data_IF_367779997570
#
_entry.id   IF_367779997570
#
_cell.length_a   1.000
_cell.length_b   1.000
_cell.length_c   1.000
_cell.angle_alpha   90.00
_cell.angle_beta   90.00
_cell.angle_gamma   90.00
#
_symmetry.space_group_name_H-M   'P 1'
#
loop_
_entity.id
_entity.type
_entity.pdbx_description
1 polymer ?
#
# COMPACT_ATOMS: atom_id res chain seq x y z
N UNK A 1 27.97 19.39 83.46
CA UNK A 1 29.28 19.22 83.56
C UNK A 1 29.51 18.16 82.48
N UNK A 2 30.82 17.94 81.83
CA UNK A 2 31.33 17.25 80.97
C UNK A 2 30.73 17.48 79.72
N UNK A 3 32.08 17.82 78.80
CA UNK A 3 32.46 18.44 77.05
C UNK A 3 32.65 16.95 76.52
N UNK A 4 33.23 16.86 75.31
CA UNK A 4 32.32 15.74 74.30
C UNK A 4 33.65 15.18 73.93
N UNK A 5 33.10 14.09 72.80
CA UNK A 5 34.30 13.50 71.83
C UNK A 5 33.70 13.30 70.41
N UNK A 6 34.13 13.48 69.32
CA UNK A 6 34.57 13.46 68.49
C UNK A 6 35.76 12.37 68.24
N UNK A 7 36.12 12.11 67.14
CA UNK A 7 35.38 11.28 65.89
C UNK A 7 36.14 9.36 65.64
N UNK A 8 36.24 8.66 64.48
CA UNK A 8 36.46 7.98 63.87
C UNK A 8 36.43 8.07 62.50
N UNK A 9 37.42 8.46 61.57
CA UNK A 9 37.33 7.79 60.73
C UNK A 9 38.01 6.61 60.19
N UNK A 10 38.54 5.43 59.51
CA UNK A 10 39.02 5.57 58.45
C UNK A 10 39.17 5.67 56.80
N UNK A 11 39.84 6.33 56.01
CA UNK A 11 40.59 5.54 54.75
C UNK A 11 39.62 4.71 53.80
N UNK A 12 39.45 5.72 52.93
CA UNK A 12 39.73 5.98 51.55
C UNK A 12 40.10 4.30 50.45
N UNK A 13 39.00 3.89 49.82
CA UNK A 13 39.79 3.48 48.25
C UNK A 13 38.73 3.14 47.05
N UNK A 14 38.85 3.92 45.69
CA UNK A 14 38.42 3.04 44.97
C UNK A 14 37.72 3.88 43.70
N UNK A 15 38.00 4.35 42.72
CA UNK A 15 37.43 4.70 41.45
C UNK A 15 37.04 4.07 40.95
N UNK A 16 35.59 4.45 40.43
CA UNK A 16 34.97 3.89 39.27
C UNK A 16 33.76 4.67 38.51
N UNK A 17 34.35 5.40 37.85
CA UNK A 17 33.19 6.10 37.24
C UNK A 17 32.57 5.41 35.73
N UNK A 18 31.85 5.01 36.05
CA UNK A 18 30.67 4.82 35.07
C UNK A 18 30.23 5.97 33.71
N UNK A 19 30.70 5.89 33.18
CA UNK A 19 30.94 6.59 31.80
C UNK A 19 29.37 5.63 30.94
N UNK A 20 28.76 6.43 31.03
CA UNK A 20 27.30 6.03 30.00
C UNK A 20 28.03 6.05 28.36
N UNK A 21 27.99 4.92 28.35
CA UNK A 21 28.36 4.94 26.45
C UNK A 21 26.89 5.30 25.43
N UNK A 22 28.37 6.78 24.85
CA UNK A 22 27.14 7.05 23.66
C UNK A 22 26.82 6.32 22.46
N UNK A 23 25.49 5.97 21.91
CA UNK A 23 25.83 5.65 20.54
C UNK A 23 26.62 6.40 19.65
N UNK A 24 27.03 4.98 18.46
CA UNK A 24 28.09 5.72 17.66
C UNK A 24 27.48 6.29 16.45
N UNK A 25 27.51 7.46 15.66
CA UNK A 25 27.12 7.96 14.43
C UNK A 25 27.07 6.95 13.26
N UNK A 26 25.91 6.56 12.64
CA UNK A 26 26.30 6.03 11.65
C UNK A 26 27.08 6.89 10.67
N UNK A 27 28.13 6.27 9.48
CA UNK A 27 28.61 7.46 8.29
C UNK A 27 27.46 7.46 7.39
N UNK A 28 27.49 8.87 6.69
CA UNK A 28 26.60 9.43 5.34
C UNK A 28 27.30 8.45 4.36
N UNK A 29 25.73 8.58 3.44
CA UNK A 29 26.47 8.21 2.21
C UNK A 29 27.10 8.86 1.21
N UNK A 30 28.37 8.85 0.83
CA UNK A 30 29.38 9.25 0.21
C UNK A 30 30.64 8.37 -0.06
N UNK A 31 30.66 7.07 -0.33
CA UNK A 31 31.90 6.36 -0.49
C UNK A 31 31.69 4.69 -0.69
N UNK A 32 30.84 4.61 -1.94
CA UNK A 32 30.43 3.42 -2.72
C UNK A 32 30.98 3.47 -4.16
N UNK A 33 32.06 3.84 -4.62
CA UNK A 33 32.34 4.15 -5.78
C UNK A 33 33.84 3.83 -5.97
N UNK A 34 34.13 2.55 -6.03
CA UNK A 34 35.86 1.86 -5.94
C UNK A 34 35.26 0.30 -5.78
N UNK A 35 34.91 -0.80 -6.62
CA UNK A 35 35.87 -1.66 -6.37
C UNK A 35 34.92 -2.92 -7.77
N UNK A 36 35.75 -2.14 -8.19
CA UNK A 36 35.46 -3.12 -10.18
C UNK A 36 36.19 -4.44 -9.79
N UNK A 37 35.44 -5.36 -10.05
CA UNK A 37 35.75 -6.79 -10.37
C UNK A 37 35.69 -7.42 -11.52
N UNK A 38 36.58 -7.93 -12.46
CA UNK A 38 36.13 -8.31 -13.87
C UNK A 38 35.12 -9.76 -14.42
N UNK A 39 34.40 -9.27 -14.98
CA UNK A 39 33.01 -9.96 -15.66
C UNK A 39 33.39 -11.30 -16.05
N UNK A 40 33.43 -12.24 -15.97
CA UNK A 40 33.53 -13.48 -16.80
C UNK A 40 32.43 -13.58 -17.61
N UNK A 41 33.15 -14.02 -18.90
CA UNK A 41 32.45 -14.57 -20.39
C UNK A 41 31.24 -15.40 -19.88
N UNK A 42 30.35 -15.38 -20.68
CA UNK A 42 29.12 -16.52 -21.11
C UNK A 42 29.41 -17.54 -21.78
N UNK A 43 29.30 -18.92 -21.22
CA UNK A 43 29.68 -20.37 -22.21
C UNK A 43 28.30 -20.42 -22.81
N UNK A 44 28.99 -20.95 -24.30
CA UNK A 44 27.91 -20.80 -25.45
C UNK A 44 26.85 -22.49 -25.04
N UNK A 45 25.71 -22.35 -25.37
CA UNK A 45 24.90 -23.77 -25.26
C UNK A 45 24.49 -24.37 -26.71
N UNK A 46 24.34 -25.54 -26.94
CA UNK A 46 24.28 -26.08 -28.35
C UNK A 46 23.14 -25.50 -28.72
N UNK A 47 23.42 -26.05 -30.02
CA UNK A 47 22.26 -25.11 -31.31
C UNK A 47 21.19 -25.44 -31.48
N UNK A 48 19.73 -24.75 -31.63
CA UNK A 48 18.70 -24.85 -32.17
C UNK A 48 18.27 -25.24 -32.76
N UNK A 49 17.65 -26.75 -33.11
CA UNK A 49 17.35 -27.10 -34.67
C UNK A 49 16.00 -26.50 -35.01
N UNK A 50 16.26 -26.33 -36.63
CA UNK A 50 14.62 -25.54 -36.95
C UNK A 50 13.48 -26.70 -37.23
N UNK A 51 12.33 -26.40 -37.27
CA UNK A 51 11.33 -26.88 -37.76
C UNK A 51 11.20 -27.26 -39.24
N UNK A 52 11.53 -27.99 -39.70
CA UNK A 52 11.35 -28.79 -40.92
C UNK A 52 10.09 -28.48 -41.57
N UNK A 53 9.70 -28.29 -42.67
CA UNK A 53 8.57 -28.35 -43.28
C UNK A 53 7.68 -29.96 -43.34
N UNK A 54 6.55 -29.92 -43.26
CA UNK A 54 6.04 -31.35 -43.31
C UNK A 54 4.50 -31.40 -43.93
N UNK A 55 4.90 -30.89 -45.35
CA UNK A 55 3.42 -31.63 -46.10
C UNK A 55 2.36 -32.35 -45.67
N UNK A 56 1.23 -31.76 -46.15
CA UNK A 56 0.03 -32.19 -45.94
C UNK A 56 -0.25 -33.35 -47.24
N UNK A 57 -0.66 -34.38 -46.46
CA UNK A 57 -1.91 -35.22 -47.07
C UNK A 57 -3.25 -35.08 -47.14
N UNK A 58 -3.68 -34.92 -48.60
CA UNK A 58 -5.32 -34.69 -48.89
C UNK A 58 -5.25 -36.39 -48.88
N UNK A 59 -6.19 -37.14 -48.86
CA UNK A 59 -7.14 -37.89 -49.51
C UNK A 59 -8.19 -38.66 -48.41
N UNK A 60 -9.20 -38.53 -48.65
CA UNK A 60 -10.50 -39.20 -49.34
C UNK A 60 -11.41 -40.91 -48.85
N UNK A 61 -12.27 -40.75 -48.84
CA UNK A 61 -13.23 -41.76 -48.28
C UNK A 61 -13.73 -42.04 -47.11
N UNK A 62 -15.55 -41.75 -47.07
CA UNK A 62 -16.79 -42.47 -47.42
C UNK A 62 -17.02 -43.68 -46.02
N UNK A 63 -18.27 -43.35 -46.01
CA UNK A 63 -18.71 -44.54 -45.50
C UNK A 63 -18.69 -44.68 -43.94
N UNK A 64 -19.81 -45.18 -42.94
CA UNK A 64 -21.50 -45.20 -43.32
C UNK A 64 -21.34 -45.94 -41.59
N UNK A 65 -22.23 -45.84 -40.92
CA UNK A 65 -23.38 -46.17 -40.19
C UNK A 65 -23.23 -45.97 -38.73
N UNK A 66 -24.06 -46.29 -37.68
CA UNK A 66 -23.97 -46.83 -36.18
C UNK A 66 -24.08 -45.50 -35.18
N UNK A 67 -25.18 -45.46 -34.72
CA UNK A 67 -26.21 -45.63 -33.74
C UNK A 67 -25.66 -45.35 -32.70
N UNK A 68 -26.75 -44.27 -31.84
CA UNK A 68 -26.60 -44.40 -30.52
C UNK A 68 -25.72 -44.46 -29.38
N UNK A 69 -26.51 -43.43 -28.44
CA UNK A 69 -25.71 -43.01 -27.21
C UNK A 69 -25.83 -41.75 -26.51
N UNK A 70 -26.82 -41.58 -25.65
CA UNK A 70 -27.22 -40.44 -25.01
C UNK A 70 -26.43 -40.09 -23.72
N UNK A 71 -25.46 -38.92 -24.03
CA UNK A 71 -24.44 -37.83 -22.57
C UNK A 71 -25.23 -36.81 -22.64
N UNK A 72 -25.71 -36.41 -21.79
CA UNK A 72 -26.24 -34.97 -21.12
C UNK A 72 -25.17 -34.22 -20.96
N UNK A 73 -25.09 -33.63 -22.34
CA UNK A 73 -24.05 -32.30 -22.08
C UNK A 73 -24.58 -31.29 -20.26
N UNK A 74 -24.06 -31.30 -19.88
CA UNK A 74 -23.85 -30.55 -18.44
C UNK A 74 -23.14 -29.75 -19.31
N UNK A 75 -23.86 -28.52 -20.33
CA UNK A 75 -23.73 -27.05 -20.14
C UNK A 75 -22.79 -26.54 -18.39
N UNK A 76 -21.79 -26.78 -18.80
CA UNK A 76 -21.26 -25.67 -17.41
C UNK A 76 -21.80 -24.55 -17.78
N UNK A 77 -22.73 -23.85 -17.62
CA UNK A 77 -23.38 -22.56 -17.50
C UNK A 77 -21.95 -21.82 -16.20
N UNK A 78 -21.70 -21.22 -17.09
CA UNK A 78 -20.41 -19.92 -16.61
C UNK A 78 -21.39 -19.27 -14.87
N UNK A 79 -20.67 -19.81 -13.62
CA UNK A 79 -21.02 -18.94 -12.85
C UNK A 79 -20.93 -17.32 -13.28
N UNK A 80 -22.11 -16.64 -13.82
CA UNK A 80 -22.28 -15.10 -13.57
C UNK A 80 -21.29 -14.25 -12.66
N UNK A 81 -19.99 -14.15 -12.96
CA UNK A 81 -18.82 -13.64 -11.46
C UNK A 81 -19.67 -12.98 -11.25
N UNK A 82 -18.95 -12.43 -10.05
CA UNK A 82 -19.67 -11.08 -9.17
C UNK A 82 -19.59 -10.11 -9.63
N UNK A 83 -20.73 -10.14 -10.09
CA UNK A 83 -20.91 -7.96 -10.43
C UNK A 83 -19.90 -7.21 -9.65
N UNK A 84 -18.93 -6.28 -10.55
CA UNK A 84 -18.22 -5.60 -10.70
C UNK A 84 -19.13 -4.77 -9.75
N UNK A 85 -18.88 -4.32 -8.81
CA UNK A 85 -19.26 -3.14 -7.08
C UNK A 85 -18.74 -2.11 -8.27
N UNK A 86 -18.80 -1.70 -9.76
CA UNK A 86 -18.55 -0.35 -10.12
C UNK A 86 -19.66 0.54 -9.84
N UNK A 87 -19.58 0.98 -8.48
CA UNK A 87 -20.22 2.36 -8.16
C UNK A 87 -19.20 3.48 -9.05
N UNK A 88 -19.81 4.75 -9.36
CA UNK A 88 -18.91 5.51 -10.61
C UNK A 88 -17.58 5.75 -9.71
N UNK A 89 -16.24 6.09 -10.53
CA UNK A 89 -15.36 6.24 -10.07
C UNK A 89 -15.28 7.61 -9.42
N UNK A 90 -14.55 7.98 -8.60
CA UNK A 90 -14.38 8.73 -7.18
C UNK A 90 -14.08 10.12 -8.09
N UNK A 91 -14.76 10.96 -8.78
CA UNK A 91 -14.39 12.49 -9.23
C UNK A 91 -13.63 12.97 -8.01
N UNK A 92 -12.83 13.73 -8.53
CA UNK A 92 -12.11 14.38 -7.72
C UNK A 92 -13.15 16.29 -7.51
N UNK A 93 -13.67 16.38 -6.11
CA UNK A 93 -13.99 17.52 -5.76
C UNK A 93 -13.57 19.01 -6.90
N UNK A 94 -14.57 20.06 -7.45
CA UNK A 94 -13.94 20.63 -7.84
C UNK A 94 -13.70 22.25 -7.06
N UNK A 95 -12.46 22.19 -7.63
CA UNK A 95 -11.62 23.44 -6.70
C UNK A 95 -12.14 24.66 -7.53
N UNK A 96 -12.61 25.97 -6.69
CA UNK A 96 -13.34 26.77 -7.50
C UNK A 96 -12.72 27.54 -7.08
N UNK A 97 -12.70 29.26 -7.33
CA UNK A 97 -11.97 30.57 -7.27
C UNK A 97 -10.40 30.15 -7.40
N UNK A 98 -9.93 29.42 -9.08
CA UNK A 98 -8.39 29.86 -9.19
C UNK A 98 -8.82 30.67 -10.05
N UNK A 99 -7.61 31.28 -9.79
CA UNK A 99 -6.95 32.59 -10.68
C UNK A 99 -5.90 32.67 -11.55
N UNK A 100 -5.97 33.03 -12.60
CA UNK A 100 -5.05 32.53 -13.51
C UNK A 100 -3.59 33.53 -13.65
N UNK A 101 -4.51 34.88 -13.03
CA UNK A 101 -3.43 36.01 -12.52
C UNK A 101 -2.19 35.99 -11.47
N UNK A 102 -3.36 34.89 -10.51
CA UNK A 102 -2.37 34.71 -9.20
C UNK A 102 -1.29 34.35 -8.94
N UNK A 103 -0.59 34.10 -8.09
CA UNK A 103 0.78 33.25 -8.09
C UNK A 103 0.61 31.85 -8.05
N UNK A 104 1.35 30.92 -8.35
CA UNK A 104 1.57 29.51 -8.01
C UNK A 104 1.46 28.87 -7.11
N UNK A 105 1.36 29.62 -5.98
CA UNK A 105 1.25 29.20 -4.46
C UNK A 105 0.31 29.48 -3.70
N UNK A 106 -0.37 30.80 -4.07
CA UNK A 106 -1.90 30.95 -3.69
C UNK A 106 -2.78 29.97 -4.49
N UNK A 107 -2.51 30.13 -5.82
CA UNK A 107 -3.36 28.62 -6.59
C UNK A 107 -3.40 27.39 -5.88
N UNK A 108 -1.97 27.06 -5.67
CA UNK A 108 -1.36 25.49 -4.53
C UNK A 108 -2.48 25.61 -3.32
N UNK A 109 -2.10 26.50 -2.36
CA UNK A 109 -3.00 26.73 -1.34
C UNK A 109 -4.23 26.12 -1.33
N UNK A 110 -4.90 27.06 -2.59
CA UNK A 110 -6.23 26.10 -2.69
C UNK A 110 -6.39 25.10 -2.90
N UNK A 111 -5.92 24.60 -3.74
CA UNK A 111 -5.77 23.05 -4.17
C UNK A 111 -5.90 22.16 -3.38
N UNK A 112 -5.11 22.37 -2.51
CA UNK A 112 -4.41 21.71 -1.44
C UNK A 112 -5.61 21.67 0.17
N UNK A 113 -6.17 22.96 0.32
CA UNK A 113 -7.25 22.79 0.93
C UNK A 113 -8.45 21.94 0.53
N UNK A 114 -8.87 22.10 -0.46
CA UNK A 114 -9.80 21.20 -0.91
C UNK A 114 -9.36 19.92 -0.99
N UNK A 115 -8.39 19.63 -1.48
CA UNK A 115 -7.99 18.04 -1.50
C UNK A 115 -7.83 17.24 -0.36
N UNK A 116 -7.52 18.47 0.68
CA UNK A 116 -7.08 18.07 2.30
C UNK A 116 -8.54 17.76 2.80
N UNK A 117 -9.60 18.61 2.78
CA UNK A 117 -11.10 18.52 3.40
C UNK A 117 -11.75 17.34 2.61
N UNK A 118 -10.83 16.69 1.23
CA UNK A 118 -11.77 15.69 0.81
C UNK A 118 -11.17 14.08 1.19
N UNK A 119 -9.82 14.31 1.71
CA UNK A 119 -9.84 13.22 2.76
C UNK A 119 -10.80 12.78 4.10
N UNK A 120 -10.50 14.43 4.34
CA UNK A 120 -11.13 14.43 5.83
C UNK A 120 -12.43 13.70 5.58
N UNK A 121 -13.24 14.50 4.62
CA UNK A 121 -14.90 13.87 4.26
C UNK A 121 -14.75 12.54 4.10
N UNK A 122 -14.09 11.95 3.22
CA UNK A 122 -13.87 10.09 3.14
C UNK A 122 -13.72 9.23 4.01
N UNK A 123 -12.93 9.75 4.88
CA UNK A 123 -12.24 9.48 5.59
C UNK A 123 -13.36 8.82 7.21
N UNK A 124 -14.72 10.10 6.81
CA UNK A 124 -15.25 9.75 7.78
C UNK A 124 -16.14 8.48 7.87
N UNK A 125 -16.41 8.04 6.44
CA UNK A 125 -17.21 6.96 6.20
C UNK A 125 -16.11 5.54 6.46
N UNK A 126 -15.18 5.94 5.86
CA UNK A 126 -14.25 5.05 5.82
C UNK A 126 -13.44 4.36 7.29
N UNK A 127 -13.98 5.20 8.46
CA UNK A 127 -13.90 4.25 9.53
C UNK A 127 -14.63 3.09 9.68
N UNK A 128 -15.44 2.43 8.63
CA UNK A 128 -16.69 1.42 8.63
C UNK A 128 -15.61 0.52 7.96
N UNK A 129 -14.98 -0.72 8.74
CA UNK A 129 -14.34 -1.65 7.98
C UNK A 129 -15.13 -2.80 6.66
N UNK A 130 -16.49 -1.95 7.19
CA UNK A 130 -17.23 -2.78 5.60
C UNK A 130 -17.56 -2.04 4.83
N UNK A 131 -17.40 -0.55 4.61
CA UNK A 131 -17.46 -0.03 3.54
C UNK A 131 -15.82 -0.27 2.54
N UNK A 132 -15.95 -0.96 2.05
CA UNK A 132 -14.72 -1.19 0.97
C UNK A 132 -14.22 0.11 0.17
N UNK A 133 -15.78 0.54 -0.64
CA UNK A 133 -15.82 1.87 -1.02
C UNK A 133 -14.98 2.79 -0.64
N UNK A 134 -15.39 3.51 0.73
CA UNK A 134 -14.97 4.83 1.20
C UNK A 134 -13.46 4.19 1.31
N UNK A 135 -13.02 3.25 1.99
CA UNK A 135 -11.42 3.20 2.19
C UNK A 135 -10.88 3.12 0.71
N UNK A 136 -11.13 2.63 -0.82
CA UNK A 136 -10.69 2.72 -1.76
C UNK A 136 -10.74 4.49 -2.21
N UNK A 137 -11.83 5.40 -1.64
CA UNK A 137 -12.38 6.27 -2.30
C UNK A 137 -11.10 7.36 -1.59
N UNK A 138 -11.03 6.98 -0.11
CA UNK A 138 -9.62 7.29 0.77
C UNK A 138 -8.46 7.16 0.08
N UNK A 139 -8.48 6.16 -0.64
CA UNK A 139 -6.98 6.11 -1.09
C UNK A 139 -6.82 6.86 -1.86
N UNK A 140 -7.82 6.90 -3.32
CA UNK A 140 -7.43 7.70 -4.29
C UNK A 140 -6.99 9.22 -3.78
N UNK A 141 -8.01 9.60 -2.57
CA UNK A 141 -7.76 11.27 -2.42
C UNK A 141 -6.73 11.58 -1.81
N UNK A 142 -6.59 10.59 -1.10
CA UNK A 142 -4.70 10.34 -0.32
C UNK A 142 -3.42 10.56 -1.28
N UNK A 143 -4.06 9.97 -2.50
CA UNK A 143 -3.05 9.92 -3.52
C UNK A 143 -2.75 10.94 -4.31
N UNK A 144 -4.13 11.73 -4.31
CA UNK A 144 -4.22 12.98 -4.89
C UNK A 144 -3.24 14.58 -4.53
N UNK A 145 -3.84 14.22 -2.95
CA UNK A 145 -3.15 15.24 -2.10
C UNK A 145 -1.42 14.96 -1.89
N UNK A 146 -1.24 13.96 -1.87
CA UNK A 146 0.06 13.16 -1.56
C UNK A 146 0.74 13.84 -3.07
N UNK A 147 0.62 13.83 -4.39
CA UNK A 147 1.16 14.00 -5.46
C UNK A 147 1.50 16.10 -5.47
N UNK A 148 0.15 16.53 -4.99
CA UNK A 148 0.41 17.64 -5.08
C UNK A 148 1.54 18.84 -3.68
N UNK A 149 1.27 17.55 -2.70
CA UNK A 149 2.44 18.02 -1.33
C UNK A 149 3.56 17.51 -1.37
N UNK A 150 4.04 16.82 -2.38
CA UNK A 150 5.39 16.34 -2.92
C UNK A 150 5.60 17.67 -4.04
N UNK A 151 5.09 18.67 -4.82
CA UNK A 151 5.68 19.88 -5.13
C UNK A 151 5.25 21.51 -4.19
N UNK A 152 4.62 20.68 -2.92
CA UNK A 152 4.49 22.37 -2.50
C UNK A 152 4.53 22.36 -1.21
N UNK A 153 4.15 20.92 -0.43
CA UNK A 153 4.38 20.95 0.94
C UNK A 153 5.67 20.47 1.74
N UNK A 154 5.47 20.35 3.03
CA UNK A 154 6.53 19.71 3.99
C UNK A 154 6.21 18.41 3.99
N UNK A 155 7.46 17.69 3.48
CA UNK A 155 8.35 16.36 3.69
C UNK A 155 7.32 15.56 4.78
N UNK A 156 7.52 16.11 5.82
CA UNK A 156 7.12 15.48 7.01
C UNK A 156 5.82 14.96 6.78
N UNK A 157 4.72 16.15 6.26
CA UNK A 157 3.37 15.56 6.10
C UNK A 157 3.24 14.53 4.32
N UNK A 158 3.85 14.91 3.60
CA UNK A 158 4.07 13.78 2.84
C UNK A 158 4.77 12.28 2.49
N UNK A 159 5.45 11.89 3.88
CA UNK A 159 5.91 10.98 4.82
C UNK A 159 4.80 9.72 5.56
N UNK A 160 4.18 10.94 6.19
CA UNK A 160 2.45 10.45 6.87
C UNK A 160 1.78 10.24 5.66
N UNK A 161 1.74 10.75 4.77
CA UNK A 161 0.63 10.24 3.74
C UNK A 161 1.04 8.95 2.80
N UNK A 162 2.03 8.72 2.82
CA UNK A 162 2.68 7.81 2.26
C UNK A 162 2.91 6.79 2.81
N UNK A 163 2.83 6.76 4.14
CA UNK A 163 2.08 5.46 5.24
C UNK A 163 0.95 5.29 5.18
N UNK A 164 0.00 6.31 4.99
CA UNK A 164 -1.47 5.70 5.13
C UNK A 164 -1.64 5.14 3.71
N UNK A 165 -1.31 5.59 2.37
CA UNK A 165 -1.39 4.92 0.76
C UNK A 165 -0.83 3.61 1.40
N UNK A 166 0.48 2.95 2.09
CA UNK A 166 0.68 1.85 1.79
C UNK A 166 -0.60 1.16 2.66
N UNK A 167 -0.72 2.01 4.03
CA UNK A 167 -1.58 0.70 4.37
C UNK A 167 -3.20 0.43 3.69
N UNK A 168 -3.29 1.45 3.20
CA UNK A 168 -4.78 1.40 2.66
C UNK A 168 -4.59 0.33 1.18
N UNK A 169 -3.61 0.79 0.83
CA UNK A 169 -3.00 -0.19 -0.70
C UNK A 169 -3.25 -1.84 -0.03
N UNK A 170 -2.21 -2.07 1.08
CA UNK A 170 -2.49 -3.30 1.80
C UNK A 170 -4.07 -3.53 1.71
N UNK A 171 -4.85 -2.83 2.73
CA UNK A 171 -6.20 -3.04 2.98
C UNK A 171 -6.94 -3.50 1.39
N UNK A 172 -6.89 -2.45 0.39
CA UNK A 172 -7.59 -2.96 -0.91
C UNK A 172 -7.17 -4.48 -1.65
N UNK A 173 -6.06 -4.17 -1.54
CA UNK A 173 -5.16 -5.71 -2.52
C UNK A 173 -5.97 -6.88 -1.64
N UNK A 174 -6.10 -7.06 -0.10
CA UNK A 174 -6.72 -8.06 0.55
C UNK A 174 -8.13 -7.93 -0.18
N UNK A 175 -8.95 -6.90 0.06
CA UNK A 175 -10.13 -6.71 -1.05
C UNK A 175 -10.43 -7.15 -2.14
N UNK A 176 -9.71 -7.19 -2.91
CA UNK A 176 -9.75 -7.16 -4.19
C UNK A 176 -9.11 -8.75 -4.38
N UNK A 177 -8.77 -9.25 -3.60
CA UNK A 177 -7.99 -11.04 -3.49
C UNK A 177 -9.00 -11.60 -3.05
N UNK A 178 -10.00 -11.43 -2.06
CA UNK A 178 -11.11 -12.36 -0.92
C UNK A 178 -12.09 -13.17 -1.68
N UNK A 179 -12.39 -12.16 -2.79
CA UNK A 179 -13.85 -12.58 -3.23
C UNK A 179 -13.48 -13.51 -4.26
N UNK A 180 -12.34 -13.61 -5.22
CA UNK A 180 -12.31 -14.42 -5.93
C UNK A 180 -11.38 -15.80 -5.80
N UNK A 181 -11.33 -15.32 -4.48
CA UNK A 181 -10.14 -16.70 -3.95
C UNK A 181 -11.22 -17.44 -2.66
N UNK A 182 -11.97 -17.01 -2.38
CA UNK A 182 -13.40 -17.81 -1.90
C UNK A 182 -14.38 -18.33 -2.94
N UNK A 183 -14.38 -17.89 -4.25
CA UNK A 183 -15.37 -18.26 -5.30
C UNK A 183 -14.26 -19.65 -5.48
N UNK A 184 -13.55 -19.64 -5.75
CA UNK A 184 -12.81 -20.75 -6.23
C UNK A 184 -12.32 -21.57 -5.33
N UNK A 185 -12.40 -21.32 -4.06
CA UNK A 185 -12.53 -22.26 -2.86
C UNK A 185 -14.05 -22.99 -2.45
N UNK A 186 -14.41 -22.42 -3.05
CA UNK A 186 -15.87 -23.34 -3.35
C UNK A 186 -16.03 -24.21 -4.46
N UNK A 187 -15.51 -23.90 -5.76
CA UNK A 187 -15.69 -24.68 -6.96
C UNK A 187 -14.65 -25.72 -7.03
N UNK A 188 -13.44 -25.47 -5.91
CA UNK A 188 -12.34 -26.51 -5.92
C UNK A 188 -12.92 -27.87 -5.48
N UNK A 189 -12.37 -29.05 -5.80
CA UNK A 189 -12.53 -30.32 -5.29
C UNK A 189 -11.75 -30.31 -3.52
N UNK A 190 -12.02 -30.74 -3.14
CA UNK A 190 -12.37 -30.70 -1.40
C UNK A 190 -10.88 -30.57 -0.80
N UNK A 191 -10.04 -31.56 -1.54
CA UNK A 191 -8.30 -31.66 -1.31
C UNK A 191 -8.03 -30.20 -1.19
N UNK A 192 -8.17 -29.23 -2.55
CA UNK A 192 -7.28 -28.49 -2.94
C UNK A 192 -8.22 -27.03 -2.02
N UNK A 193 -9.51 -27.27 -1.62
CA UNK A 193 -10.60 -26.16 -1.60
C UNK A 193 -10.00 -26.16 0.42
N UNK A 194 -9.50 -26.79 0.90
CA UNK A 194 -8.78 -26.70 2.35
C UNK A 194 -7.57 -26.04 2.51
N UNK A 195 -7.14 -25.58 1.45
CA UNK A 195 -5.86 -25.12 1.57
C UNK A 195 -6.08 -23.51 0.78
N UNK A 196 -7.46 -22.95 0.18
CA UNK A 196 -7.55 -21.90 -0.52
C UNK A 196 -8.52 -21.36 0.61
N UNK A 197 -9.37 -22.09 1.46
CA UNK A 197 -10.20 -21.36 2.61
C UNK A 197 -9.02 -21.16 3.56
N UNK A 198 -7.60 -21.65 3.84
CA UNK A 198 -6.97 -20.82 5.02
C UNK A 198 -6.29 -20.07 4.37
N UNK A 199 -6.18 -19.96 3.21
CA UNK A 199 -5.31 -18.67 2.72
C UNK A 199 -6.35 -17.26 2.62
N UNK A 200 -7.71 -17.83 2.49
CA UNK A 200 -8.36 -16.29 2.54
C UNK A 200 -8.75 -16.18 4.06
N UNK A 201 -8.54 -17.49 5.12
CA UNK A 201 -8.69 -16.91 6.39
C UNK A 201 -7.63 -15.96 6.67
N UNK A 202 -5.88 -16.06 6.23
CA UNK A 202 -5.30 -15.44 6.53
C UNK A 202 -5.14 -14.07 5.97
N UNK A 203 -5.89 -13.86 4.72
CA UNK A 203 -6.23 -12.52 3.96
C UNK A 203 -6.90 -11.74 4.91
N UNK A 204 -8.12 -12.58 5.40
CA UNK A 204 -8.96 -11.70 6.18
C UNK A 204 -8.64 -11.04 6.97
N UNK A 205 -7.85 -11.97 8.26
CA UNK A 205 -7.08 -11.55 10.06
C UNK A 205 -6.14 -10.35 9.47
N UNK A 206 -5.03 -10.57 8.20
CA UNK A 206 -4.64 -9.74 7.83
C UNK A 206 -4.99 -8.20 7.36
N UNK A 207 -5.97 -8.62 6.80
CA UNK A 207 -6.90 -7.08 6.36
C UNK A 207 -7.52 -6.05 7.52
N UNK A 208 -8.16 -7.33 8.56
CA UNK A 208 -8.75 -7.15 9.96
C UNK A 208 -7.55 -6.12 10.61
N UNK A 209 -6.36 -6.53 10.91
CA UNK A 209 -5.19 -5.79 11.43
C UNK A 209 -4.55 -4.89 10.51
N UNK A 210 -4.71 -4.80 9.58
CA UNK A 210 -4.01 -3.18 8.42
C UNK A 210 -5.17 -2.35 8.72
N UNK A 211 -6.76 -2.90 9.11
CA UNK A 211 -7.98 -1.96 8.98
C UNK A 211 -8.01 -1.50 10.83
N UNK A 212 -7.50 -2.37 11.55
CA UNK A 212 -6.99 -1.81 12.87
C UNK A 212 -5.79 -0.45 13.01
N UNK A 213 -4.63 -0.83 12.47
CA UNK A 213 -3.75 0.11 12.09
C UNK A 213 -4.17 1.48 11.70
N UNK A 214 -5.12 1.54 10.31
CA UNK A 214 -5.67 2.25 10.15
C UNK A 214 -6.55 3.71 10.89
N UNK A 215 -7.56 2.64 11.69
CA UNK A 215 -7.91 3.12 12.33
C UNK A 215 -7.25 3.95 14.21
N UNK A 216 -6.51 3.19 14.62
CA UNK A 216 -5.46 3.96 15.34
C UNK A 216 -4.81 4.89 15.15
N UNK A 217 -4.17 4.92 14.02
CA UNK A 217 -3.12 5.82 13.60
C UNK A 217 -4.32 7.19 13.05
N UNK A 218 -5.93 7.18 12.63
CA UNK A 218 -6.22 7.83 12.22
C UNK A 218 -6.37 9.65 13.03
N UNK A 219 -6.35 9.16 14.13
CA UNK A 219 -6.63 10.64 14.74
C UNK A 219 -5.53 11.31 14.98
N UNK A 220 -4.25 10.87 14.39
CA UNK A 220 -2.88 11.52 14.38
C UNK A 220 -2.70 12.41 13.05
N UNK A 221 -3.16 11.88 12.30
CA UNK A 221 -3.63 12.61 10.58
C UNK A 221 -4.81 13.18 10.81
N UNK A 222 -5.62 12.93 10.93
CA UNK A 222 -6.78 14.15 11.78
C UNK A 222 -6.61 15.40 11.73
N UNK A 223 -5.46 15.31 12.82
CA UNK A 223 -5.13 16.75 13.54
C UNK A 223 -4.09 16.84 12.48
N UNK A 224 -3.26 16.35 11.55
CA UNK A 224 -2.03 16.81 11.27
C UNK A 224 -3.03 17.54 9.56
N UNK A 225 -4.19 16.74 9.07
CA UNK A 225 -4.44 17.16 7.75
C UNK A 225 -5.56 18.63 8.55
N UNK A 226 -6.01 18.65 9.60
CA UNK A 226 -6.93 19.51 9.72
C UNK A 226 -6.18 20.82 10.22
N UNK A 227 -5.00 20.82 10.81
CA UNK A 227 -3.78 22.01 10.77
C UNK A 227 -3.34 21.96 9.21
N UNK A 228 -3.27 21.44 8.48
CA UNK A 228 -3.23 22.03 7.09
C UNK A 228 -4.27 22.40 6.47
N UNK A 229 -5.18 21.79 6.37
CA UNK A 229 -6.67 22.85 6.03
C UNK A 229 -6.18 24.14 6.48
N UNK A 230 -6.22 24.38 7.55
CA UNK A 230 -6.92 25.63 8.13
C UNK A 230 -4.95 26.63 7.84
N UNK A 231 -4.20 26.34 7.80
CA UNK A 231 -2.83 26.69 7.01
C UNK A 231 -2.92 27.42 5.59
N UNK A 232 -3.63 26.63 4.56
CA UNK A 232 -3.82 26.22 3.67
C UNK A 232 -5.03 27.08 2.98
N UNK A 233 -6.35 27.85 4.15
CA UNK A 233 -6.86 28.79 3.87
C UNK A 233 -6.26 30.03 4.63
N UNK A 234 -5.61 30.11 5.34
CA UNK A 234 -5.34 31.49 5.98
C UNK A 234 -3.89 31.72 4.65
N UNK A 235 -3.79 31.47 3.56
CA UNK A 235 -2.56 31.76 2.77
C UNK A 235 -0.93 31.56 3.51
N UNK A 236 -1.09 30.33 4.63
CA UNK A 236 0.48 30.12 5.48
C UNK A 236 1.10 29.30 4.97
N UNK A 237 1.01 28.37 3.36
CA UNK A 237 1.44 27.53 2.92
C UNK A 237 2.48 28.03 2.61
N UNK A 238 3.70 27.77 2.79
CA UNK A 238 5.11 28.27 2.38
C UNK A 238 4.95 27.38 1.03
N UNK A 239 4.37 27.81 0.02
CA UNK A 239 4.84 26.89 -1.58
C UNK A 239 6.53 27.54 -1.81
N UNK A 240 7.15 26.75 -1.49
CA UNK A 240 8.76 26.97 -2.84
C UNK A 240 8.27 27.64 -3.67
N UNK A 241 8.77 28.86 -3.98
CA UNK A 241 8.73 29.39 -4.80
C UNK A 241 9.48 28.96 -6.62
#
# INVERSE_FOLDING_TARGET
MLRPRRPSAPAARGQGARLRARPAARPRRADRRAAEAPRRAPAEGPPRRRPADRTRPRRTGRGQHGAAGGARGRAHARPEGPTRGAGPALKARKVKHLDPAASFGANAARIVAVRTREVLDLAKDAQDPTDVKALHDLRIAAKRLRYLLELTGPDATVKQLKRLQDLLGEIHDCDVQLPPLRALARDAPEREAVGLRTLAIHLATRRAELFERFHQGWPDLDRTFTSLSHAADSGQVEVPS
#
